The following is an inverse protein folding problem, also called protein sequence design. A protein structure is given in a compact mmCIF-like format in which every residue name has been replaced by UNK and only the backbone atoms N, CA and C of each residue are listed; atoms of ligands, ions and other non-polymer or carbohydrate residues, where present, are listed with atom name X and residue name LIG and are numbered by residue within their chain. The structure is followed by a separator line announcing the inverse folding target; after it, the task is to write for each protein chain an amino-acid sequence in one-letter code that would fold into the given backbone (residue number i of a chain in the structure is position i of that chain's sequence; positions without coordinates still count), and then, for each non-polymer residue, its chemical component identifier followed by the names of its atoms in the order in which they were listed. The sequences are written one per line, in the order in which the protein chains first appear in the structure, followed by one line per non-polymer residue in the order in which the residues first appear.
data_IF_556545343463
#
_entry.id   IF_556545343463
#
_cell.length_a   1.000
_cell.length_b   1.000
_cell.length_c   1.000
_cell.angle_alpha   90.00
_cell.angle_beta   90.00
_cell.angle_gamma   90.00
#
_symmetry.space_group_name_H-M   'P 1'
#
loop_
_entity.id
_entity.type
_entity.pdbx_description
1 polymer ?
#
# COMPACT_ATOMS: atom_id res chain seq x y z
N UNK A 1 3.35 22.23 -19.47
CA UNK A 1 3.88 20.56 -18.96
C UNK A 1 3.32 20.81 -17.25
N UNK A 2 3.18 21.97 -16.44
CA UNK A 2 2.35 21.80 -15.71
C UNK A 2 1.25 21.07 -15.12
N UNK A 3 0.02 21.51 -16.19
CA UNK A 3 -0.40 20.19 -16.51
C UNK A 3 -0.18 18.49 -15.88
N UNK A 4 0.88 18.15 -16.66
CA UNK A 4 1.52 17.00 -16.52
C UNK A 4 2.14 16.52 -15.14
N UNK A 5 2.31 17.49 -14.25
CA UNK A 5 2.81 17.20 -12.92
C UNK A 5 1.56 17.53 -12.03
N UNK A 6 0.79 18.21 -12.47
CA UNK A 6 -0.39 17.84 -11.45
C UNK A 6 -1.28 16.58 -11.31
N UNK A 7 -1.19 16.43 -13.27
CA UNK A 7 -2.17 14.95 -13.49
C UNK A 7 -1.67 13.72 -12.97
N UNK A 8 0.09 13.85 -12.32
CA UNK A 8 1.05 12.94 -12.09
C UNK A 8 0.98 12.94 -10.55
N UNK A 9 0.06 14.14 -10.22
CA UNK A 9 0.17 14.26 -8.36
C UNK A 9 -1.00 13.68 -8.69
N UNK A 10 -2.62 13.69 -9.21
CA UNK A 10 -3.31 13.18 -8.67
C UNK A 10 -3.07 11.58 -9.11
N UNK A 11 -2.61 11.31 -9.87
CA UNK A 11 -2.72 9.74 -10.07
C UNK A 11 -1.55 8.82 -9.42
N UNK A 12 -0.69 9.53 -8.74
CA UNK A 12 -0.12 9.09 -7.37
C UNK A 12 -1.05 8.80 -6.70
N UNK A 13 -2.00 10.08 -6.09
CA UNK A 13 -3.09 10.14 -4.98
C UNK A 13 -3.92 9.27 -4.98
N UNK A 14 -4.47 9.04 -6.03
CA UNK A 14 -5.73 7.70 -6.52
C UNK A 14 -4.85 7.29 -6.64
N UNK A 15 -4.09 6.58 -6.67
CA UNK A 15 -2.78 5.51 -6.79
C UNK A 15 -2.96 4.83 -5.45
N UNK A 16 -2.42 6.48 -4.64
CA UNK A 16 -2.24 5.94 -3.03
C UNK A 16 -3.76 5.41 -2.15
N UNK A 17 -4.87 6.27 -2.84
CA UNK A 17 -6.04 6.06 -2.13
C UNK A 17 -6.60 4.28 -2.61
N UNK A 18 -6.40 4.19 -3.64
CA UNK A 18 -6.71 2.69 -4.22
C UNK A 18 -5.78 1.44 -3.69
N UNK A 19 -4.87 1.72 -2.98
CA UNK A 19 -3.78 1.03 -2.02
C UNK A 19 -4.37 0.74 -1.01
N UNK A 20 -4.46 1.99 0.12
CA UNK A 20 -4.56 2.11 1.65
C UNK A 20 -6.01 1.57 1.75
N UNK A 21 -7.33 2.29 0.41
CA UNK A 21 -8.68 1.94 0.92
C UNK A 21 -9.00 0.57 0.64
N UNK A 22 -7.82 -0.19 -0.54
CA UNK A 22 -7.86 -1.73 -0.91
C UNK A 22 -7.10 -2.18 0.09
N UNK A 23 -6.47 -2.52 0.73
CA UNK A 23 -6.18 -3.13 1.98
C UNK A 23 -6.96 -3.18 2.99
N UNK A 24 -7.62 -1.59 3.44
CA UNK A 24 -8.86 -1.67 4.39
C UNK A 24 -9.72 -2.43 3.90
N UNK A 25 -10.33 -2.65 2.69
CA UNK A 25 -11.78 -3.47 2.40
C UNK A 25 -11.51 -4.73 2.59
N UNK A 26 -10.17 -5.02 1.67
CA UNK A 26 -9.98 -6.83 2.00
C UNK A 26 -9.63 -7.09 3.81
N UNK A 27 -8.97 -6.39 4.69
CA UNK A 27 -9.09 -6.35 6.28
C UNK A 27 -10.40 -6.76 6.32
N UNK A 28 -11.61 -5.89 6.24
CA UNK A 28 -12.66 -5.92 6.69
C UNK A 28 -13.62 -7.12 5.98
N UNK A 29 -13.65 -6.76 4.72
CA UNK A 29 -14.48 -7.63 4.16
C UNK A 29 -14.41 -9.49 3.85
N UNK A 30 -12.85 -9.46 3.82
CA UNK A 30 -12.50 -11.09 3.69
C UNK A 30 -12.88 -11.80 5.24
N UNK A 31 -12.30 -10.77 6.36
CA UNK A 31 -12.92 -10.87 7.23
C UNK A 31 -14.31 -11.66 7.73
N UNK A 32 -15.08 -10.74 7.45
CA UNK A 32 -16.55 -11.09 7.02
C UNK A 32 -16.75 -12.85 6.56
N UNK A 33 -16.66 -12.69 4.77
CA UNK A 33 -17.11 -13.57 4.20
C UNK A 33 -16.31 -14.69 4.56
N UNK A 34 -14.87 -14.82 5.51
CA UNK A 34 -14.53 -15.61 5.92
C UNK A 34 -14.69 -16.42 7.12
N UNK A 35 -14.87 -15.58 7.97
CA UNK A 35 -15.02 -15.65 9.35
C UNK A 35 -16.97 -15.79 10.12
N UNK A 36 -17.87 -15.46 8.94
CA UNK A 36 -19.05 -15.15 9.41
C UNK A 36 -19.86 -15.89 8.69
N UNK A 37 -19.41 -15.80 7.03
CA UNK A 37 -20.44 -16.66 6.15
C UNK A 37 -19.61 -18.08 5.74
N UNK A 38 -18.57 -18.19 5.72
CA UNK A 38 -17.74 -19.73 5.27
C UNK A 38 -17.04 -20.54 6.61
N UNK A 39 -17.79 -20.00 7.56
CA UNK A 39 -17.14 -21.11 9.20
C UNK A 39 -17.46 -22.34 8.92
N UNK A 40 -18.15 -23.00 8.45
CA UNK A 40 -19.02 -24.00 8.52
C UNK A 40 -17.83 -25.28 7.09
N UNK A 41 -17.29 -24.26 6.43
CA UNK A 41 -16.66 -24.65 4.67
C UNK A 41 -15.65 -24.36 4.92
N UNK A 42 -14.50 -24.27 5.44
CA UNK A 42 -12.78 -24.03 5.34
C UNK A 42 -12.21 -23.79 4.21
N UNK A 43 -12.44 -25.18 3.62
CA UNK A 43 -12.06 -25.29 2.29
C UNK A 43 -12.23 -24.27 1.08
N UNK A 44 -13.95 -23.60 1.40
CA UNK A 44 -14.18 -22.37 0.21
C UNK A 44 -13.94 -21.42 0.66
N UNK A 45 -13.94 -21.21 2.19
CA UNK A 45 -13.20 -19.85 2.79
C UNK A 45 -11.81 -19.83 2.33
N UNK A 46 -10.96 -20.96 1.80
CA UNK A 46 -9.16 -20.79 1.90
C UNK A 46 -9.39 -20.61 0.47
N UNK A 47 -9.85 -21.05 -0.50
CA UNK A 47 -9.91 -20.65 -1.79
C UNK A 47 -10.54 -19.35 -2.24
N UNK A 48 -12.14 -18.66 -1.78
CA UNK A 48 -12.53 -17.30 -1.95
C UNK A 48 -11.44 -16.15 -1.48
N UNK A 49 -10.58 -16.90 -0.31
CA UNK A 49 -9.48 -15.77 0.29
C UNK A 49 -8.51 -15.72 -0.50
N UNK A 50 -8.09 -17.02 -0.92
CA UNK A 50 -6.72 -16.71 -1.93
C UNK A 50 -6.80 -16.25 -3.43
N UNK A 51 -8.23 -16.74 -3.80
CA UNK A 51 -8.47 -15.86 -4.86
C UNK A 51 -8.90 -14.31 -4.89
N UNK A 52 -9.25 -14.04 -3.70
CA UNK A 52 -9.42 -12.64 -3.55
C UNK A 52 -8.68 -11.56 -3.07
N UNK A 53 -7.11 -12.45 -2.70
CA UNK A 53 -6.17 -12.02 -2.09
C UNK A 53 -5.34 -11.66 -3.61
N UNK A 54 -5.52 -13.11 -4.22
CA UNK A 54 -4.50 -13.06 -5.96
C UNK A 54 -4.57 -11.59 -6.55
N UNK A 55 -6.22 -11.36 -6.77
CA UNK A 55 -6.80 -10.44 -7.96
C UNK A 55 -5.91 -8.72 -6.68
N UNK A 56 -6.52 -8.93 -5.67
CA UNK A 56 -5.65 -7.69 -5.20
C UNK A 56 -4.89 -6.98 -4.84
N UNK A 57 -3.84 -8.56 -4.60
CA UNK A 57 -2.28 -7.89 -4.37
C UNK A 57 -1.46 -8.03 -5.39
N UNK A 58 -1.42 -9.29 -6.68
CA UNK A 58 -1.31 -9.53 -7.78
C UNK A 58 -1.30 -8.31 -8.55
N UNK A 59 -2.71 -8.07 -9.04
CA UNK A 59 -2.73 -6.98 -9.73
C UNK A 59 -3.44 -5.95 -9.61
N UNK A 60 -4.20 -5.10 -8.33
CA UNK A 60 -4.50 -3.58 -7.91
C UNK A 60 -2.87 -3.40 -7.35
N UNK A 61 -2.93 -4.33 -6.50
CA UNK A 61 -1.47 -3.30 -5.65
C UNK A 61 -0.28 -3.00 -6.36
N UNK A 62 0.32 -4.03 -7.50
CA UNK A 62 1.34 -4.03 -8.29
C UNK A 62 1.15 -2.60 -9.47
N UNK A 63 -0.13 -2.83 -9.61
CA UNK A 63 -0.38 -1.52 -10.78
C UNK A 63 -0.60 -0.28 -10.13
N UNK A 64 -1.13 0.20 -9.07
CA UNK A 64 -0.69 1.02 -8.01
C UNK A 64 0.70 1.40 -7.63
N UNK A 65 1.38 0.60 -7.38
CA UNK A 65 2.83 0.26 -7.05
C UNK A 65 3.30 0.94 -8.38
N UNK A 66 3.28 0.57 -10.06
CA UNK A 66 3.65 1.42 -11.00
C UNK A 66 3.43 2.45 -11.20
N UNK A 67 2.09 2.99 -11.01
CA UNK A 67 1.71 4.15 -11.29
C UNK A 67 2.24 5.45 -10.59
N UNK A 68 2.25 5.08 -8.92
CA UNK A 68 2.90 5.74 -7.96
C UNK A 68 4.49 5.82 -8.62
N UNK A 69 5.25 4.85 -8.94
CA UNK A 69 6.38 4.48 -9.38
C UNK A 69 6.41 5.64 -10.64
N UNK A 70 5.94 5.41 -11.24
CA UNK A 70 5.54 6.09 -12.31
C UNK A 70 5.72 7.75 -12.34
N UNK A 71 4.94 8.41 -11.30
CA UNK A 71 4.50 9.63 -10.91
C UNK A 71 5.68 10.04 -10.14
N UNK A 72 6.59 9.25 -9.45
CA UNK A 72 7.80 9.67 -9.09
C UNK A 72 8.98 10.07 -9.61
N UNK A 73 8.62 8.80 -11.12
CA UNK A 73 9.98 9.28 -11.54
C UNK A 73 9.55 10.55 -12.62
N UNK A 74 8.25 10.34 -12.94
CA UNK A 74 8.14 11.95 -13.83
C UNK A 74 8.39 13.50 -13.46
N UNK A 75 8.28 13.26 -11.98
CA UNK A 75 8.69 14.37 -10.95
C UNK A 75 10.43 14.59 -10.94
N UNK A 76 10.99 13.57 -10.43
CA UNK A 76 12.01 13.58 -10.52
C UNK A 76 12.79 13.73 -12.02
N UNK A 77 12.46 13.40 -13.17
CA UNK A 77 13.10 14.22 -14.51
C UNK A 77 12.10 15.49 -14.45
N UNK A 78 11.40 16.10 -14.23
CA UNK A 78 10.75 17.42 -14.38
C UNK A 78 11.53 18.46 -13.74
N UNK A 79 12.31 17.96 -12.46
CA UNK A 79 13.08 19.13 -11.67
C UNK A 79 14.13 18.78 -12.21
N UNK A 80 14.99 17.58 -13.06
CA UNK A 80 16.54 17.42 -12.79
C UNK A 80 16.14 18.66 -14.44
N UNK A 81 15.20 18.27 -15.44
CA UNK A 81 15.68 19.18 -16.79
C UNK A 81 14.93 20.39 -16.29
N UNK A 82 14.52 21.41 -15.28
CA UNK A 82 14.17 22.37 -15.27
C UNK A 82 12.96 22.78 -15.84
N UNK A 83 12.25 21.98 -16.24
CA UNK A 83 10.78 22.19 -16.83
C UNK A 83 9.40 22.57 -16.49
N UNK A 84 9.63 23.54 -15.55
CA UNK A 84 8.90 24.16 -14.78
C UNK A 84 8.77 24.56 -13.46
N UNK A 85 8.96 25.60 -12.92
CA UNK A 85 9.00 26.37 -11.44
C UNK A 85 7.73 25.56 -10.38
N UNK A 86 8.08 24.53 -10.64
CA UNK A 86 6.79 23.68 -9.30
C UNK A 86 7.98 23.08 -8.37
N UNK A 87 7.58 24.76 -7.44
CA UNK A 87 8.09 23.86 -5.73
C UNK A 87 7.08 22.99 -5.40
N UNK A 88 7.95 22.01 -5.16
CA UNK A 88 6.94 21.13 -4.39
C UNK A 88 7.04 21.39 -2.71
N UNK A 89 5.86 21.43 -2.28
CA UNK A 89 5.45 22.07 -0.82
C UNK A 89 6.02 20.77 -0.03
N UNK A 90 7.06 20.93 0.91
CA UNK A 90 7.56 21.02 1.95
C UNK A 90 7.23 20.31 2.75
N UNK A 91 6.49 19.75 3.42
CA UNK A 91 5.77 19.71 4.83
C UNK A 91 6.67 19.43 5.99
N UNK A 92 7.32 18.51 5.87
CA UNK A 92 8.47 17.41 6.24
C UNK A 92 9.48 18.06 5.73
N UNK A 93 10.59 18.25 7.69
CA UNK A 93 11.95 19.01 7.61
C UNK A 93 13.25 17.86 6.25
N UNK A 94 12.97 17.24 5.70
CA UNK A 94 13.70 15.99 4.82
C UNK A 94 13.05 16.27 3.66
N UNK A 95 13.53 16.69 2.70
CA UNK A 95 12.64 16.27 1.29
C UNK A 95 12.63 14.72 0.62
N UNK A 96 12.95 14.20 1.12
CA UNK A 96 12.79 12.93 0.90
C UNK A 96 12.00 11.90 1.72
N UNK A 97 11.25 12.32 2.80
CA UNK A 97 10.90 11.25 3.65
C UNK A 97 9.51 10.74 3.09
N UNK A 98 8.98 11.53 2.49
CA UNK A 98 7.96 10.84 1.06
C UNK A 98 8.35 9.51 0.38
N UNK A 99 9.84 9.69 -0.26
CA UNK A 99 10.46 8.71 -0.94
C UNK A 99 10.79 7.51 -0.85
N UNK A 100 11.41 8.09 0.92
CA UNK A 100 11.49 6.57 1.61
C UNK A 100 10.49 6.25 2.20
N UNK A 101 9.26 6.51 2.71
CA UNK A 101 7.92 5.79 3.30
C UNK A 101 7.48 5.33 2.03
N UNK A 102 7.61 5.72 0.85
CA UNK A 102 6.80 4.85 -0.65
C UNK A 102 8.08 3.49 -0.64
N UNK A 103 9.41 3.84 -0.73
CA UNK A 103 10.28 2.47 -1.01
C UNK A 103 10.39 1.37 0.07
N UNK A 104 9.49 2.01 1.46
CA UNK A 104 9.69 0.79 2.26
C UNK A 104 8.17 0.41 2.06
N UNK A 105 7.02 0.84 1.71
CA UNK A 105 6.15 0.05 0.96
C UNK A 105 5.86 -0.84 0.05
N UNK A 106 6.89 0.03 -0.95
CA UNK A 106 7.26 -0.96 -1.99
C UNK A 106 7.80 -2.20 -1.48
N UNK A 107 9.15 -1.94 -1.23
CA UNK A 107 9.74 -3.52 -0.60
C UNK A 107 9.02 -4.42 0.08
N UNK A 108 8.12 -4.38 1.11
CA UNK A 108 6.99 -4.70 2.23
C UNK A 108 5.87 -5.42 0.78
N UNK A 109 5.26 -4.80 -0.02
CA UNK A 109 4.70 -4.95 -0.81
C UNK A 109 4.93 -6.27 -1.95
N UNK A 110 6.46 -6.15 -2.02
CA UNK A 110 7.20 -7.01 -3.18
C UNK A 110 7.23 -8.64 -1.86
N UNK A 111 8.02 -7.74 -1.04
CA UNK A 111 8.20 -9.41 -0.17
C UNK A 111 7.01 -10.00 0.10
N UNK A 112 5.90 -9.86 0.44
CA UNK A 112 4.17 -10.07 0.70
C UNK A 112 4.03 -10.62 -0.43
N UNK A 113 3.80 -10.16 -1.76
CA UNK A 113 3.75 -10.66 -2.95
C UNK A 113 4.63 -11.89 -3.65
N UNK A 114 5.96 -11.99 -3.17
CA UNK A 114 6.60 -13.02 -3.83
C UNK A 114 7.04 -14.04 -3.25
N UNK A 115 7.01 -13.66 -1.33
CA UNK A 115 8.06 -14.66 -0.73
C UNK A 115 6.55 -14.85 -0.08
N UNK A 116 5.94 -14.13 0.92
CA UNK A 116 5.24 -14.51 1.54
C UNK A 116 4.07 -15.33 1.40
N UNK A 117 3.65 -15.61 0.51
CA UNK A 117 2.51 -15.79 -0.12
C UNK A 117 2.66 -17.06 -1.14
N UNK A 118 3.03 -17.56 -1.78
CA UNK A 118 3.51 -18.47 -2.26
C UNK A 118 3.66 -19.82 -1.21
N UNK A 119 4.76 -19.13 -0.01
CA UNK A 119 4.85 -19.87 0.97
C UNK A 119 3.33 -20.25 1.61
N UNK A 120 2.50 -19.61 1.98
CA UNK A 120 0.82 -19.62 2.23
C UNK A 120 0.68 -20.92 1.71
N UNK A 121 0.22 -19.97 0.26
CA UNK A 121 -0.31 -21.38 -0.43
C UNK A 121 0.44 -23.00 -0.62
N UNK A 122 1.45 -22.87 -0.38
CA UNK A 122 2.20 -24.33 -0.12
C UNK A 122 1.86 -24.86 1.29
N UNK A 123 1.33 -23.65 2.15
CA UNK A 123 0.95 -24.31 3.82
C UNK A 123 -0.02 -24.82 3.57
N UNK A 124 -1.21 -23.63 2.90
CA UNK A 124 -2.69 -24.06 2.84
C UNK A 124 -3.00 -25.50 2.11
N UNK A 125 -2.24 -25.86 1.28
CA UNK A 125 -1.87 -27.22 0.15
C UNK A 125 -1.59 -28.36 1.16
N UNK A 126 -0.77 -28.31 2.12
CA UNK A 126 -0.29 -29.30 2.69
C UNK A 126 -1.01 -29.59 3.70
N UNK A 127 -1.95 -28.36 4.94
CA UNK A 127 -2.90 -28.37 5.30
C UNK A 127 -4.07 -28.82 4.74
N UNK A 128 -4.43 -28.50 3.51
CA UNK A 128 -5.97 -29.73 3.13
C UNK A 128 -5.20 -31.34 2.77
N UNK A 129 -3.94 -31.21 2.22
CA UNK A 129 -3.49 -32.78 2.68
C UNK A 129 -3.83 -33.50 3.68
N UNK A 130 -3.62 -32.84 4.98
CA UNK A 130 -3.24 -33.42 6.16
C UNK A 130 -3.66 -32.99 7.62
N UNK A 131 -4.96 -32.89 7.11
CA UNK A 131 -6.18 -31.65 8.08
C UNK A 131 -6.03 -32.15 9.60
N UNK A 132 -5.64 -32.91 10.01
CA UNK A 132 -5.43 -33.12 11.18
C UNK A 132 -4.38 -32.83 11.96
N UNK A 133 -2.97 -32.46 11.24
CA UNK A 133 -1.79 -32.08 11.95
C UNK A 133 -1.51 -30.93 12.42
N UNK A 134 -1.72 -30.91 13.89
CA UNK A 134 -1.86 -29.59 14.59
C UNK A 134 -0.66 -28.66 14.31
N UNK A 135 0.48 -29.42 13.92
CA UNK A 135 1.36 -28.53 13.87
C UNK A 135 1.80 -27.98 12.18
N UNK A 136 1.24 -28.50 11.32
CA UNK A 136 0.78 -27.45 10.42
C UNK A 136 -0.17 -26.47 10.64
N UNK A 137 -1.29 -26.49 11.20
CA UNK A 137 -2.02 -25.42 12.04
C UNK A 137 -1.20 -24.59 12.49
N UNK A 138 -0.43 -24.87 13.11
CA UNK A 138 0.71 -23.88 14.52
C UNK A 138 1.12 -22.89 13.07
N UNK A 139 1.86 -23.63 12.27
CA UNK A 139 2.72 -22.98 11.21
C UNK A 139 1.70 -21.92 10.49
N UNK A 140 0.54 -22.84 9.26
CA UNK A 140 0.05 -21.69 8.97
C UNK A 140 -0.34 -20.29 9.77
N UNK A 141 -0.89 -20.78 11.04
CA UNK A 141 -1.63 -19.18 12.00
C UNK A 141 -0.36 -18.57 12.04
N UNK A 142 1.06 -19.15 12.82
CA UNK A 142 2.15 -18.30 12.59
C UNK A 142 2.35 -17.25 10.96
N UNK A 143 2.06 -17.86 9.74
CA UNK A 143 3.02 -17.24 8.37
C UNK A 143 1.09 -16.32 8.31
N UNK A 144 -0.19 -16.58 8.41
CA UNK A 144 -1.31 -15.65 8.45
C UNK A 144 -1.00 -14.86 9.18
N UNK A 145 -0.44 -14.61 10.89
CA UNK A 145 -0.16 -13.84 11.73
C UNK A 145 0.86 -12.73 10.78
N UNK A 146 1.96 -13.32 10.41
CA UNK A 146 2.91 -12.77 9.94
C UNK A 146 2.46 -11.45 8.83
N UNK A 147 1.90 -12.30 7.77
CA UNK A 147 1.10 -11.76 6.89
C UNK A 147 0.01 -10.29 6.99
N UNK A 148 -0.80 -10.45 8.14
CA UNK A 148 -1.35 -9.92 8.13
C UNK A 148 -0.58 -8.21 9.21
N UNK A 149 0.14 -8.75 9.56
CA UNK A 149 0.83 -7.83 10.63
C UNK A 149 2.25 -7.07 9.81
N UNK A 150 2.36 -7.53 8.57
CA UNK A 150 3.01 -6.90 7.48
C UNK A 150 2.26 -5.72 6.86
N UNK A 151 1.37 -6.29 6.37
CA UNK A 151 -0.36 -5.45 5.81
C UNK A 151 -0.57 -4.71 6.83
N UNK A 152 -0.52 -4.72 8.04
CA UNK A 152 -1.31 -3.46 9.19
C UNK A 152 0.65 -2.39 8.89
N UNK A 153 1.38 -2.77 8.88
CA UNK A 153 2.42 -2.04 9.21
C UNK A 153 2.34 -1.35 7.55
N UNK A 154 1.98 -1.68 6.63
CA UNK A 154 2.55 -0.49 5.27
C UNK A 154 1.21 -0.25 4.91
N UNK A 155 0.08 -0.31 5.71
CA UNK A 155 -0.98 0.10 5.72
C UNK A 155 -1.24 1.50 6.68
N UNK A 156 -0.86 1.66 7.92
CA UNK A 156 -0.18 2.37 8.67
C UNK A 156 1.29 3.57 7.84
N UNK A 157 1.87 3.16 6.95
CA UNK A 157 3.08 3.82 6.42
C UNK A 157 1.99 4.54 5.16
N UNK A 158 1.28 3.90 4.06
CA UNK A 158 0.15 4.63 3.37
C UNK A 158 -1.00 5.56 4.29
N UNK A 159 -1.49 5.41 5.20
CA UNK A 159 -1.91 6.56 6.20
C UNK A 159 -0.96 7.37 7.10
N UNK A 160 -0.05 7.06 6.95
CA UNK A 160 0.95 8.46 6.88
C UNK A 160 1.67 9.25 5.65
N UNK A 161 1.71 8.41 4.43
CA UNK A 161 2.05 9.03 3.36
C UNK A 161 0.71 10.11 3.18
N UNK A 162 -0.45 9.52 3.18
CA UNK A 162 -1.68 10.24 3.13
C UNK A 162 -2.09 11.83 3.82
N UNK A 163 -2.25 11.55 5.13
CA UNK A 163 -1.46 12.58 6.32
C UNK A 163 -0.74 13.47 6.08
N UNK A 164 0.72 13.63 5.69
CA UNK A 164 1.51 14.07 4.78
C UNK A 164 1.08 15.40 3.41
N UNK A 165 0.46 14.10 2.75
CA UNK A 165 -0.47 14.51 1.41
C UNK A 165 -1.73 15.51 1.90
N UNK A 166 -2.34 15.23 3.03
CA UNK A 166 -3.54 15.57 3.54
C UNK A 166 -3.47 17.21 4.15
N UNK A 167 -2.39 17.73 4.53
CA UNK A 167 -1.56 18.39 5.10
C UNK A 167 -1.25 19.66 4.18
N UNK A 168 -0.30 19.12 3.14
CA UNK A 168 0.19 19.83 2.19
C UNK A 168 -0.87 20.76 1.56
N UNK A 169 -2.06 19.83 0.91
CA UNK A 169 -3.14 20.25 0.62
C UNK A 169 -3.95 21.49 1.51
N UNK A 170 -4.08 21.34 2.89
CA UNK A 170 -5.11 22.58 3.45
C UNK A 170 -3.98 23.67 3.90
N UNK A 171 -2.74 23.46 4.18
CA UNK A 171 -1.74 25.09 3.86
C UNK A 171 -2.47 25.62 3.17
N UNK A 172 -2.77 25.16 1.99
CA UNK A 172 -2.64 26.40 0.31
C UNK A 172 -4.29 26.87 0.50
N UNK A 173 -5.11 26.43 1.14
CA UNK A 173 -6.16 26.92 1.32
C UNK A 173 -6.41 27.94 2.60
N UNK A 174 -5.28 27.70 3.96
CA UNK A 174 -5.58 29.06 4.40
C UNK A 174 -4.62 30.17 4.10
N UNK A 175 -3.60 29.78 3.04
CA UNK A 175 -2.74 31.07 2.64
C UNK A 175 -2.79 31.14 0.94
N UNK A 176 -3.63 31.39 0.71
CA UNK A 176 -4.05 32.45 -0.74
C UNK A 176 -2.25 33.25 -1.36
N UNK A 177 -1.69 32.87 -0.41
CA UNK A 177 -0.48 33.58 -1.13
C UNK A 177 0.96 32.48 -0.42
N UNK A 178 2.09 31.90 -0.92
CA UNK A 178 3.09 31.02 -0.31
C UNK A 178 3.70 31.95 0.82
N UNK A 179 3.41 30.79 2.02
CA UNK A 179 4.07 30.91 3.85
C UNK A 179 5.45 30.47 3.14
N UNK A 180 6.37 31.60 3.37
CA UNK A 180 7.71 31.22 3.62
C UNK A 180 8.12 29.64 4.12
N UNK A 181 9.39 28.82 3.90
CA UNK A 181 10.20 27.69 4.66
C UNK A 181 10.20 28.25 6.09
N UNK A 182 9.19 27.34 7.34
CA UNK A 182 9.51 27.89 8.47
C UNK A 182 11.21 27.93 8.64
N UNK A 183 11.91 29.43 9.09
CA UNK A 183 13.15 29.44 9.27
C UNK A 183 13.34 28.76 10.89
N UNK A 184 14.81 27.84 10.78
CA UNK A 184 14.95 27.16 11.96
C UNK A 184 14.92 28.60 13.37
N UNK A 185 14.14 28.17 14.40
CA UNK A 185 14.99 28.79 15.36
C UNK A 185 14.98 27.88 16.37
#
# INVERSE_FOLDING_TARGET
MTRLIYFANWLYLFSLSLWVGGMFLLGILAEIVVRVKLKEQPQLASNVMNGLMDIFNVHIIYWCMGLMISAVLIRFFADRLGWGGYVEPVVTKKRYTKQVFLAIMVVLAIYIGSVLRPEMHAMDQKKKANPENIQLQRQFDTYHSRLTWLYTVNMILGLGLFWIHGKEMTRFRESGQPVPPASAS
#
